data_IF_646641549766
#
_entry.id   IF_646641549766
#
_cell.length_a   1.000
_cell.length_b   1.000
_cell.length_c   1.000
_cell.angle_alpha   90.00
_cell.angle_beta   90.00
_cell.angle_gamma   90.00
#
_symmetry.space_group_name_H-M   'P 1'
#
loop_
_entity.id
_entity.type
_entity.pdbx_description
1 polymer ?
#
# COMPACT_ATOMS: atom_id res chain seq x y z
N UNK A 1 7.79 -14.06 -23.87
CA UNK A 1 7.22 -14.60 -24.73
C UNK A 1 8.02 -15.53 -24.93
N UNK A 2 9.63 -15.70 -24.94
CA UNK A 2 10.61 -16.73 -25.23
C UNK A 2 10.67 -17.61 -24.79
N UNK A 3 10.32 -17.29 -23.15
CA UNK A 3 11.16 -18.51 -22.23
C UNK A 3 9.94 -19.42 -21.93
N UNK A 4 8.79 -19.53 -22.86
CA UNK A 4 7.44 -20.78 -22.46
C UNK A 4 7.88 -21.51 -23.47
N UNK A 5 8.40 -21.01 -24.96
CA UNK A 5 8.92 -22.55 -25.35
C UNK A 5 9.91 -23.26 -25.70
N UNK A 6 10.86 -22.66 -24.56
CA UNK A 6 12.00 -23.81 -24.04
C UNK A 6 11.91 -24.59 -23.30
N UNK A 7 10.90 -24.47 -22.18
CA UNK A 7 10.61 -25.38 -20.86
C UNK A 7 9.28 -26.17 -21.44
N UNK A 8 8.37 -26.34 -22.37
CA UNK A 8 7.62 -27.02 -23.02
C UNK A 8 8.52 -27.87 -24.07
N UNK A 9 9.51 -27.53 -24.76
CA UNK A 9 10.46 -28.04 -25.33
C UNK A 9 11.09 -29.54 -24.25
N UNK A 10 12.29 -29.07 -23.36
CA UNK A 10 12.28 -29.53 -22.42
C UNK A 10 11.61 -30.76 -21.46
N UNK A 11 10.43 -30.40 -21.13
CA UNK A 11 9.04 -31.39 -20.54
C UNK A 11 8.88 -32.33 -21.17
N UNK A 12 8.81 -32.12 -23.03
CA UNK A 12 8.46 -33.29 -23.39
C UNK A 12 9.26 -33.75 -24.01
N UNK A 13 10.65 -33.68 -24.00
CA UNK A 13 11.89 -34.48 -24.59
C UNK A 13 12.27 -35.62 -22.63
N UNK A 14 11.88 -34.54 -21.39
CA UNK A 14 12.48 -35.70 -20.05
C UNK A 14 10.77 -36.82 -20.61
N UNK A 15 9.82 -36.56 -20.81
CA UNK A 15 8.65 -37.25 -20.68
C UNK A 15 8.94 -38.52 -21.69
N UNK A 16 8.91 -38.23 -22.92
CA UNK A 16 9.61 -39.58 -24.13
C UNK A 16 10.41 -40.49 -23.51
N UNK A 17 11.51 -39.58 -23.05
CA UNK A 17 12.57 -40.38 -22.47
C UNK A 17 12.00 -41.42 -21.14
N UNK A 18 11.71 -40.35 -20.57
CA UNK A 18 10.67 -41.42 -19.22
C UNK A 18 9.75 -43.17 -19.65
N UNK A 19 9.04 -42.64 -20.40
CA UNK A 19 8.41 -43.49 -21.12
C UNK A 19 9.31 -44.60 -21.96
N UNK A 20 9.70 -44.25 -22.90
CA UNK A 20 11.56 -45.29 -23.63
C UNK A 20 12.17 -46.18 -22.60
N UNK A 21 12.34 -45.38 -21.50
CA UNK A 21 12.59 -45.91 -20.37
C UNK A 21 12.04 -46.91 -20.02
N UNK A 22 10.79 -46.97 -19.32
CA UNK A 22 9.74 -47.77 -18.88
C UNK A 22 9.75 -49.24 -19.83
N UNK A 23 9.50 -48.46 -21.49
CA UNK A 23 9.62 -49.61 -22.42
C UNK A 23 10.97 -50.31 -22.07
N UNK A 24 12.27 -49.98 -22.24
CA UNK A 24 13.15 -51.00 -22.19
C UNK A 24 13.09 -51.56 -21.10
N UNK A 25 13.02 -51.17 -19.53
CA UNK A 25 13.22 -51.90 -18.57
C UNK A 25 12.40 -52.84 -18.58
N UNK A 26 11.08 -52.52 -19.60
CA UNK A 26 9.86 -53.98 -19.41
C UNK A 26 10.14 -54.98 -20.35
N UNK A 27 10.97 -54.74 -21.56
CA UNK A 27 11.98 -55.65 -22.74
C UNK A 27 12.89 -55.85 -21.87
N UNK A 28 13.55 -55.42 -20.83
CA UNK A 28 14.71 -55.75 -20.29
C UNK A 28 14.26 -57.46 -19.24
N UNK A 29 13.30 -56.90 -18.61
CA UNK A 29 12.70 -57.76 -17.79
C UNK A 29 11.90 -59.02 -18.09
N UNK A 30 11.50 -58.79 -19.36
CA UNK A 30 11.05 -60.00 -20.43
C UNK A 30 12.25 -61.00 -20.92
N UNK A 31 12.81 -60.37 -21.41
CA UNK A 31 13.99 -60.97 -21.51
C UNK A 31 14.91 -61.92 -20.89
N UNK A 32 15.23 -61.34 -18.99
CA UNK A 32 15.66 -62.30 -18.31
C UNK A 32 15.31 -62.91 -17.46
N UNK A 33 13.42 -62.98 -17.97
CA UNK A 33 12.46 -64.20 -17.11
C UNK A 33 12.83 -64.97 -18.47
N UNK A 34 12.50 -64.62 -19.79
CA UNK A 34 12.68 -65.79 -20.57
C UNK A 34 14.18 -66.32 -20.28
N UNK A 35 15.42 -66.15 -20.09
CA UNK A 35 16.31 -65.95 -19.94
C UNK A 35 16.62 -67.59 -18.67
N UNK A 36 16.03 -66.91 -17.70
CA UNK A 36 15.80 -67.81 -16.15
C UNK A 36 15.33 -69.07 -16.41
N UNK A 37 14.05 -68.65 -17.36
CA UNK A 37 13.21 -70.00 -17.87
C UNK A 37 13.78 -70.36 -18.60
N UNK A 38 14.44 -70.55 -19.26
CA UNK A 38 15.43 -71.49 -20.64
C UNK A 38 16.43 -72.11 -19.48
N UNK A 39 17.37 -71.48 -18.60
CA UNK A 39 17.80 -71.93 -17.72
C UNK A 39 16.98 -73.48 -17.01
N UNK A 40 16.02 -73.33 -16.73
CA UNK A 40 15.49 -73.54 -15.12
C UNK A 40 15.02 -75.44 -16.06
N UNK A 41 14.33 -74.76 -17.01
CA UNK A 41 13.89 -76.26 -18.29
C UNK A 41 14.87 -76.46 -18.89
N UNK A 42 16.17 -76.06 -19.41
CA UNK A 42 17.15 -76.93 -19.46
C UNK A 42 17.75 -77.83 -18.56
N UNK A 43 17.92 -77.32 -16.70
CA UNK A 43 18.59 -77.95 -15.99
C UNK A 43 17.45 -79.23 -15.85
N UNK A 44 16.33 -79.20 -15.56
CA UNK A 44 15.26 -80.34 -15.64
C UNK A 44 15.19 -81.15 -16.50
N UNK A 45 15.43 -80.88 -17.86
CA UNK A 45 15.40 -81.75 -18.91
C UNK A 45 16.73 -82.62 -19.11
N UNK A 46 17.80 -82.24 -18.29
CA UNK A 46 18.67 -82.95 -18.41
C UNK A 46 19.31 -83.47 -16.95
N UNK A 47 18.31 -83.15 -15.82
CA UNK A 47 18.48 -84.05 -15.02
C UNK A 47 17.62 -85.52 -14.86
N UNK A 48 16.31 -85.28 -15.69
CA UNK A 48 15.76 -86.73 -16.05
C UNK A 48 16.65 -87.70 -17.16
N UNK A 49 17.40 -87.60 -17.75
CA UNK A 49 18.27 -87.95 -18.68
C UNK A 49 19.91 -88.17 -18.55
N UNK A 50 20.10 -88.10 -17.09
CA UNK A 50 21.50 -88.07 -16.96
C UNK A 50 22.19 -88.31 -15.46
N UNK A 51 21.47 -89.19 -14.85
CA UNK A 51 22.40 -90.06 -13.56
C UNK A 51 22.71 -89.46 -12.18
N UNK A 52 21.63 -90.17 -11.39
CA UNK A 52 21.99 -89.92 -9.81
C UNK A 52 23.28 -90.32 -8.81
N UNK A 53 24.03 -88.96 -9.57
CA UNK A 53 25.21 -88.57 -7.97
C UNK A 53 25.61 -87.08 -8.42
N UNK A 54 24.84 -86.41 -8.11
CA UNK A 54 24.93 -84.68 -8.19
C UNK A 54 25.94 -84.64 -7.18
N UNK A 55 27.25 -84.28 -7.34
CA UNK A 55 28.39 -83.91 -6.25
C UNK A 55 28.09 -82.46 -6.02
N UNK A 56 28.55 -82.30 -4.53
CA UNK A 56 28.24 -80.92 -4.09
C UNK A 56 28.71 -79.69 -4.87
N UNK A 57 30.01 -80.14 -5.35
CA UNK A 57 31.08 -79.28 -6.18
C UNK A 57 30.76 -79.01 -7.68
N UNK A 58 29.80 -79.87 -7.83
CA UNK A 58 29.22 -79.19 -9.77
C UNK A 58 28.24 -78.00 -9.26
N UNK A 59 27.32 -78.47 -8.39
CA UNK A 59 25.85 -77.45 -8.00
C UNK A 59 26.91 -75.76 -7.40
N UNK A 60 28.09 -75.62 -6.78
CA UNK A 60 29.21 -74.47 -6.48
C UNK A 60 29.60 -73.98 -7.52
N UNK A 61 29.71 -74.69 -9.07
CA UNK A 61 30.53 -73.98 -9.94
C UNK A 61 28.70 -73.90 -10.84
N UNK A 62 27.90 -74.15 -10.67
CA UNK A 62 26.87 -73.51 -11.24
C UNK A 62 26.51 -72.64 -10.35
N UNK A 63 26.77 -72.37 -9.12
CA UNK A 63 26.50 -71.15 -8.39
C UNK A 63 27.31 -69.99 -8.75
N UNK A 64 28.51 -70.21 -8.91
CA UNK A 64 29.43 -69.45 -9.36
C UNK A 64 29.24 -68.43 -10.74
N UNK A 65 28.63 -69.36 -11.61
CA UNK A 65 27.69 -68.33 -12.64
C UNK A 65 26.97 -67.39 -12.57
N UNK A 66 26.20 -67.27 -11.52
CA UNK A 66 25.38 -66.47 -11.06
C UNK A 66 26.18 -65.22 -10.48
N UNK A 67 27.20 -65.31 -9.79
CA UNK A 67 27.86 -63.76 -9.32
C UNK A 67 28.29 -63.51 -10.39
N UNK A 68 28.47 -63.52 -11.36
CA UNK A 68 28.94 -62.75 -12.78
C UNK A 68 26.93 -61.76 -13.02
N UNK A 69 25.86 -62.38 -13.10
CA UNK A 69 24.78 -62.02 -12.94
C UNK A 69 24.38 -61.11 -12.02
N UNK A 70 24.54 -61.63 -10.29
CA UNK A 70 24.33 -60.47 -9.49
C UNK A 70 25.30 -59.84 -9.40
N UNK A 71 26.47 -59.68 -9.74
CA UNK A 71 27.96 -58.38 -9.59
C UNK A 71 27.06 -57.29 -11.03
N UNK A 72 26.52 -57.83 -11.99
CA UNK A 72 25.66 -57.15 -12.86
C UNK A 72 24.83 -56.35 -12.73
N UNK A 73 23.82 -57.24 -11.73
CA UNK A 73 22.26 -56.25 -11.20
C UNK A 73 22.70 -55.11 -10.35
N UNK A 74 23.59 -55.74 -9.54
CA UNK A 74 24.28 -54.44 -8.27
C UNK A 74 24.85 -53.37 -9.20
N UNK A 75 25.60 -53.59 -9.89
CA UNK A 75 25.75 -52.42 -10.83
C UNK A 75 24.91 -51.40 -11.45
N UNK A 76 23.82 -52.19 -12.35
CA UNK A 76 22.49 -51.51 -12.45
C UNK A 76 21.73 -50.33 -11.47
N UNK A 77 21.60 -52.11 -10.46
CA UNK A 77 20.94 -50.93 -9.47
C UNK A 77 21.37 -49.93 -8.95
N UNK A 78 23.09 -49.94 -8.52
CA UNK A 78 23.83 -48.42 -8.40
C UNK A 78 23.95 -47.60 -9.10
N UNK A 79 23.48 -47.63 -10.64
CA UNK A 79 23.63 -46.93 -11.98
C UNK A 79 22.23 -46.19 -11.66
N UNK A 80 20.63 -47.24 -11.29
CA UNK A 80 19.18 -46.34 -10.81
C UNK A 80 19.28 -45.44 -10.14
N UNK A 81 20.31 -45.85 -8.83
CA UNK A 81 20.30 -44.85 -7.95
C UNK A 81 20.97 -43.56 -8.37
N UNK A 82 22.55 -43.55 -8.99
CA UNK A 82 22.63 -42.33 -9.08
C UNK A 82 21.68 -41.61 -10.09
N UNK A 83 21.29 -42.27 -10.92
CA UNK A 83 20.48 -41.53 -11.78
C UNK A 83 18.93 -40.96 -11.30
N UNK A 84 18.74 -41.70 -10.23
CA UNK A 84 17.75 -41.00 -9.29
C UNK A 84 18.25 -40.00 -8.50
N UNK A 85 18.95 -39.71 -8.09
CA UNK A 85 20.00 -38.50 -7.16
C UNK A 85 20.33 -37.52 -8.25
N UNK A 86 20.27 -37.67 -9.39
CA UNK A 86 20.80 -36.69 -10.67
C UNK A 86 19.61 -35.92 -11.17
N UNK A 87 18.49 -36.84 -11.18
CA UNK A 87 16.80 -36.56 -11.05
C UNK A 87 16.10 -35.35 -10.15
N UNK A 88 16.41 -36.28 -8.62
CA UNK A 88 15.71 -35.82 -7.57
C UNK A 88 16.48 -34.25 -7.80
N UNK A 89 18.28 -34.04 -7.59
CA UNK A 89 18.55 -32.90 -7.92
C UNK A 89 18.77 -31.57 -9.04
N UNK A 90 17.72 -32.16 -9.75
CA UNK A 90 17.26 -31.39 -10.70
C UNK A 90 15.87 -30.63 -9.86
N UNK A 91 14.66 -31.78 -9.85
CA UNK A 91 14.03 -31.62 -9.22
C UNK A 91 13.81 -30.61 -8.31
N UNK A 92 14.58 -30.84 -7.43
CA UNK A 92 14.96 -29.66 -6.44
C UNK A 92 15.01 -28.33 -7.38
N UNK A 93 16.35 -28.42 -8.04
CA UNK A 93 16.31 -27.02 -8.18
C UNK A 93 15.70 -26.08 -8.86
N UNK A 94 14.65 -26.81 -9.87
CA UNK A 94 13.62 -26.54 -10.19
C UNK A 94 12.17 -26.01 -9.48
N UNK A 95 12.95 -26.77 -7.94
CA UNK A 95 11.27 -26.00 -7.01
C UNK A 95 11.94 -25.11 -6.30
N UNK A 96 12.76 -25.18 -6.21
CA UNK A 96 14.00 -23.95 -5.59
C UNK A 96 13.82 -22.29 -6.45
N UNK A 97 13.75 -22.78 -7.89
CA UNK A 97 13.78 -21.72 -8.90
C UNK A 97 12.07 -20.75 -8.82
N UNK A 98 10.93 -21.85 -8.74
CA UNK A 98 9.86 -21.64 -8.64
C UNK A 98 9.01 -21.13 -7.01
N UNK A 99 10.02 -21.79 -6.10
CA UNK A 99 9.30 -21.24 -4.94
C UNK A 99 10.48 -19.48 -5.16
N UNK A 100 11.17 -19.34 -5.42
CA UNK A 100 11.87 -18.45 -5.24
C UNK A 100 10.75 -17.42 -6.38
N UNK A 101 10.42 -17.54 -7.49
CA UNK A 101 9.79 -16.71 -8.24
C UNK A 101 8.31 -16.23 -7.78
N UNK A 102 7.40 -17.19 -6.60
CA UNK A 102 5.91 -17.10 -6.15
C UNK A 102 6.57 -16.33 -4.88
N UNK A 103 7.79 -16.59 -4.27
CA UNK A 103 8.30 -15.23 -3.25
C UNK A 103 8.76 -13.69 -3.58
N UNK A 104 9.10 -13.38 -5.30
CA UNK A 104 9.00 -12.18 -5.66
C UNK A 104 7.67 -12.16 -5.74
N UNK A 105 6.55 -12.65 -6.37
CA UNK A 105 5.47 -12.63 -6.92
C UNK A 105 4.86 -11.80 -5.33
N UNK A 106 4.93 -12.83 -4.51
CA UNK A 106 4.11 -12.29 -3.22
C UNK A 106 4.64 -11.08 -2.45
N UNK A 107 5.75 -10.74 -2.56
CA UNK A 107 6.63 -9.15 -2.13
C UNK A 107 5.55 -8.06 -2.78
N UNK A 108 5.58 -8.35 -4.18
CA UNK A 108 5.26 -7.80 -5.15
C UNK A 108 3.63 -7.07 -4.75
N UNK A 109 3.03 -8.53 -4.98
CA UNK A 109 1.54 -8.71 -4.38
C UNK A 109 1.69 -7.75 -3.19
N UNK A 110 1.99 -7.96 -1.91
CA UNK A 110 1.73 -7.28 -0.59
C UNK A 110 2.20 -5.73 -0.83
N UNK A 111 2.85 -5.23 -1.68
CA UNK A 111 3.20 -3.96 -2.03
C UNK A 111 1.75 -3.19 -2.40
N UNK A 112 1.24 -4.09 -3.63
CA UNK A 112 0.42 -3.80 -4.21
C UNK A 112 -1.07 -3.37 -3.17
N UNK A 113 -1.23 -4.82 -2.04
CA UNK A 113 -2.34 -4.51 -1.31
C UNK A 113 -1.98 -3.21 -0.20
N UNK A 114 -0.77 -3.10 0.04
CA UNK A 114 -0.45 -2.21 1.38
C UNK A 114 -0.93 -0.45 0.65
N UNK A 115 -1.02 -0.33 -0.76
CA UNK A 115 -1.45 0.75 -1.58
C UNK A 115 -2.84 0.61 -1.32
N UNK A 116 -3.55 -0.53 -1.70
CA UNK A 116 -4.86 -0.48 -1.68
C UNK A 116 -5.50 -0.62 0.01
N UNK A 117 -4.77 -1.01 0.44
CA UNK A 117 -4.92 -0.93 2.26
C UNK A 117 -5.17 0.83 2.47
N UNK A 118 -4.07 1.69 2.01
CA UNK A 118 -3.98 3.17 2.30
C UNK A 118 -5.39 3.64 1.86
N UNK A 119 -5.29 3.34 0.61
CA UNK A 119 -6.47 4.21 -0.46
C UNK A 119 -7.93 3.24 0.45
N UNK A 120 -8.29 2.21 0.55
CA UNK A 120 -8.86 2.35 1.51
C UNK A 120 -9.63 3.13 2.65
N UNK A 121 -8.77 2.93 3.42
CA UNK A 121 -8.83 3.73 4.61
C UNK A 121 -8.78 5.16 4.64
N UNK A 122 -8.21 5.99 3.39
CA UNK A 122 -8.52 7.18 3.11
C UNK A 122 -9.57 7.66 2.71
N UNK A 123 -10.56 6.76 1.49
CA UNK A 123 -11.43 7.17 1.17
C UNK A 123 -12.47 6.94 2.00
N UNK A 124 -12.53 5.42 3.27
CA UNK A 124 -12.92 5.54 4.15
C UNK A 124 -13.22 6.58 5.30
N UNK A 125 -12.24 7.17 5.31
CA UNK A 125 -12.02 8.10 6.26
C UNK A 125 -12.72 9.83 5.95
N UNK A 126 -12.33 9.65 4.25
CA UNK A 126 -13.20 10.74 3.62
C UNK A 126 -14.48 11.07 3.26
N UNK A 127 -14.86 9.36 3.38
CA UNK A 127 -16.40 9.63 3.23
C UNK A 127 -17.41 9.69 4.55
N UNK A 128 -16.19 9.36 5.77
CA UNK A 128 -17.22 9.51 7.38
C UNK A 128 -16.80 11.43 7.45
N UNK A 129 -15.71 12.01 6.96
CA UNK A 129 -15.94 13.03 6.79
C UNK A 129 -16.87 13.85 5.87
N UNK A 130 -17.14 13.59 5.00
CA UNK A 130 -17.95 14.17 3.87
C UNK A 130 -19.49 14.05 4.72
N UNK A 131 -20.21 12.54 4.98
CA UNK A 131 -21.11 12.34 5.97
C UNK A 131 -21.23 13.20 6.70
N UNK A 132 -20.07 13.52 7.98
CA UNK A 132 -20.33 14.10 8.92
C UNK A 132 -20.34 15.71 8.62
N UNK A 133 -19.86 16.10 7.29
CA UNK A 133 -20.68 17.29 6.80
C UNK A 133 -21.61 17.59 6.45
N UNK A 134 -21.92 16.70 5.59
CA UNK A 134 -23.45 16.22 5.11
C UNK A 134 -24.49 16.59 5.78
N UNK A 135 -24.53 15.90 7.13
CA UNK A 135 -25.46 15.69 8.27
C UNK A 135 -25.46 16.26 9.28
N UNK A 136 -25.08 17.40 9.10
CA UNK A 136 -25.06 18.52 10.49
C UNK A 136 -26.14 19.40 10.36
N UNK A 137 -26.90 19.67 11.31
CA UNK A 137 -27.66 20.25 11.41
C UNK A 137 -27.78 21.93 12.91
N UNK A 138 -28.31 23.17 12.54
CA UNK A 138 -28.25 23.76 13.05
C UNK A 138 -29.47 24.39 13.66
N UNK A 139 -30.55 24.32 14.56
CA UNK A 139 -31.39 24.60 14.49
C UNK A 139 -32.63 23.50 13.88
N UNK A 140 -33.68 24.17 12.96
CA UNK A 140 -34.95 23.66 12.59
C UNK A 140 -34.42 23.24 10.71
N UNK A 141 -33.81 24.23 10.62
CA UNK A 141 -34.09 24.30 9.09
C UNK A 141 -32.30 24.63 8.42
N UNK A 142 -31.27 24.24 8.78
CA UNK A 142 -30.00 24.62 8.44
C UNK A 142 -29.41 22.93 8.84
N UNK A 143 -28.94 22.27 7.56
CA UNK A 143 -28.22 21.31 7.08
C UNK A 143 -27.02 21.53 6.43
N UNK A 144 -26.04 20.50 6.68
CA UNK A 144 -24.96 20.60 5.33
C UNK A 144 -24.35 22.00 5.73
N UNK A 145 -24.30 22.53 4.25
CA UNK A 145 -23.27 23.46 3.92
C UNK A 145 -23.75 24.77 4.29
N UNK A 146 -25.75 24.90 4.52
CA UNK A 146 -25.76 26.26 5.26
C UNK A 146 -25.32 26.69 6.61
N UNK A 147 -24.98 25.12 7.47
CA UNK A 147 -24.76 25.32 8.30
C UNK A 147 -23.43 26.51 8.74
N UNK A 148 -22.35 25.88 7.62
CA UNK A 148 -20.87 26.73 7.80
C UNK A 148 -21.00 28.12 7.40
N UNK A 149 -22.05 28.56 6.36
CA UNK A 149 -22.42 29.61 5.85
C UNK A 149 -22.84 30.43 7.58
N UNK A 150 -23.90 30.07 7.63
CA UNK A 150 -23.88 30.71 9.04
C UNK A 150 -23.15 30.49 10.27
N UNK A 151 -22.06 29.31 10.41
CA UNK A 151 -21.12 29.62 11.58
C UNK A 151 -20.23 31.42 10.69
N UNK A 152 -19.46 31.52 9.37
CA UNK A 152 -19.07 32.31 8.95
C UNK A 152 -19.49 33.57 9.58
N UNK A 153 -20.83 33.74 8.70
CA UNK A 153 -21.59 35.13 9.40
C UNK A 153 -21.72 35.35 10.25
N UNK A 154 -22.05 34.79 11.36
CA UNK A 154 -21.74 34.51 12.97
C UNK A 154 -20.52 34.89 13.66
N UNK A 155 -19.63 34.17 13.29
CA UNK A 155 -18.15 34.36 13.27
C UNK A 155 -17.55 35.65 13.39
N UNK A 156 -17.83 36.30 11.91
CA UNK A 156 -18.02 37.68 11.68
C UNK A 156 -18.54 38.63 12.04
N UNK A 157 -19.44 38.06 12.38
CA UNK A 157 -20.72 38.93 13.21
C UNK A 157 -19.89 39.42 14.59
N UNK A 158 -19.46 38.44 15.32
CA UNK A 158 -18.66 38.12 16.71
C UNK A 158 -17.24 39.26 16.63
N UNK A 159 -16.59 39.06 15.21
CA UNK A 159 -15.36 40.35 15.37
C UNK A 159 -16.00 41.95 15.19
N UNK A 160 -16.85 41.94 14.48
CA UNK A 160 -17.67 43.25 14.39
C UNK A 160 -17.68 43.83 15.80
N UNK A 161 -18.63 43.40 16.61
CA UNK A 161 -19.03 43.56 17.92
C UNK A 161 -18.13 43.59 18.89
N UNK A 162 -17.04 42.88 19.12
CA UNK A 162 -16.06 42.56 20.11
C UNK A 162 -14.61 43.33 19.71
N UNK A 163 -14.41 43.25 18.68
CA UNK A 163 -13.09 43.91 17.92
C UNK A 163 -12.98 45.85 18.58
N UNK A 164 -12.07 45.54 19.45
CA UNK A 164 -11.96 46.84 20.01
C UNK A 164 -10.51 46.96 19.73
N UNK A 165 -9.74 45.77 19.83
CA UNK A 165 -7.90 45.91 19.37
C UNK A 165 -7.60 44.49 19.04
N UNK A 166 -6.34 44.24 18.52
CA UNK A 166 -5.72 43.71 18.02
C UNK A 166 -5.72 42.27 19.03
N UNK A 167 -5.40 42.24 19.75
CA UNK A 167 -4.96 41.19 21.16
C UNK A 167 -6.34 40.42 21.15
N UNK A 168 -7.69 41.01 20.64
CA UNK A 168 -8.71 40.20 20.94
C UNK A 168 -9.27 38.91 20.15
N UNK A 169 -8.45 38.85 18.81
CA UNK A 169 -8.86 37.32 18.21
C UNK A 169 -8.90 36.57 19.14
N UNK A 170 -7.74 36.24 19.64
CA UNK A 170 -8.25 34.81 20.51
C UNK A 170 -9.21 34.68 21.62
N UNK A 171 -9.70 35.53 22.19
CA UNK A 171 -10.91 35.74 23.09
C UNK A 171 -11.85 35.46 22.19
N UNK A 172 -12.24 35.96 21.13
CA UNK A 172 -13.53 36.42 20.04
C UNK A 172 -13.39 34.45 19.66
N UNK A 173 -12.24 34.23 19.25
CA UNK A 173 -12.09 32.89 18.79
C UNK A 173 -12.60 31.67 19.87
N UNK A 174 -12.03 32.01 20.98
CA UNK A 174 -12.42 31.30 22.31
C UNK A 174 -13.92 31.28 22.64
N UNK A 175 -14.76 32.52 22.70
CA UNK A 175 -15.63 32.49 22.77
C UNK A 175 -16.86 31.55 21.31
N UNK A 176 -16.28 32.42 20.58
CA UNK A 176 -17.35 31.33 19.01
C UNK A 176 -17.13 29.57 19.25
N UNK A 177 -15.79 29.46 19.44
CA UNK A 177 -15.03 27.69 19.64
C UNK A 177 -16.18 27.04 20.63
N UNK A 178 -16.14 28.02 21.74
CA UNK A 178 -17.17 27.34 23.33
C UNK A 178 -18.19 27.19 22.62
N UNK A 179 -18.81 28.37 22.01
CA UNK A 179 -20.03 28.47 21.72
C UNK A 179 -20.89 26.91 20.52
N UNK A 180 -20.05 27.20 19.71
CA UNK A 180 -19.96 25.88 18.07
C UNK A 180 -19.13 24.65 18.64
N UNK A 181 -18.28 24.68 19.84
CA UNK A 181 -17.66 23.28 20.10
C UNK A 181 -18.08 21.87 19.72
N UNK A 182 -19.14 21.33 19.57
CA UNK A 182 -19.66 20.55 18.58
C UNK A 182 -19.14 20.11 17.43
N UNK A 183 -19.80 21.52 16.50
CA UNK A 183 -19.56 21.62 15.42
C UNK A 183 -18.25 22.05 14.67
N UNK A 184 -17.63 22.75 15.20
CA UNK A 184 -16.04 23.03 14.85
C UNK A 184 -15.15 22.21 15.06
N UNK A 185 -15.09 21.45 16.36
CA UNK A 185 -14.15 20.69 16.91
C UNK A 185 -14.47 19.01 15.89
N UNK A 186 -15.78 19.09 15.64
CA UNK A 186 -15.96 17.49 15.13
C UNK A 186 -15.24 17.70 13.57
N UNK A 187 -15.55 18.68 13.18
CA UNK A 187 -14.86 19.50 11.07
C UNK A 187 -13.88 19.06 11.29
N UNK A 188 -13.02 19.89 12.14
CA UNK A 188 -11.57 20.35 11.95
C UNK A 188 -10.84 19.53 12.42
N UNK A 189 -10.79 18.82 13.57
CA UNK A 189 -10.64 17.14 14.15
C UNK A 189 -10.78 16.43 12.65
N UNK A 190 -11.36 16.09 12.10
CA UNK A 190 -11.46 14.96 11.14
C UNK A 190 -10.71 15.22 9.78
N UNK A 191 -10.75 16.65 9.46
CA UNK A 191 -9.66 17.42 8.98
C UNK A 191 -8.34 16.99 8.97
N UNK A 192 -7.93 17.38 9.86
CA UNK A 192 -6.66 16.92 10.74
C UNK A 192 -5.97 15.62 10.80
N UNK A 193 -6.73 14.83 11.10
CA UNK A 193 -6.55 13.16 11.22
C UNK A 193 -6.47 12.60 10.03
N UNK A 194 -7.13 12.90 9.04
CA UNK A 194 -6.79 12.82 7.89
C UNK A 194 -5.33 13.28 7.20
N UNK A 195 -5.44 14.61 7.34
CA UNK A 195 -4.18 15.45 6.76
C UNK A 195 -2.58 14.30 7.71
N UNK A 196 -2.59 13.86 8.83
CA UNK A 196 -1.86 13.35 10.06
C UNK A 196 -1.63 11.97 8.90
N UNK A 197 -2.61 11.14 8.64
CA UNK A 197 -2.65 10.04 8.13
C UNK A 197 -1.81 10.22 6.92
N UNK A 198 -2.22 10.81 5.97
CA UNK A 198 -1.85 10.89 4.97
C UNK A 198 0.27 11.61 4.92
N UNK A 199 0.09 12.64 5.74
CA UNK A 199 1.53 12.89 6.22
C UNK A 199 2.25 11.74 7.08
N UNK A 200 1.84 10.88 7.62
CA UNK A 200 2.65 9.62 8.25
C UNK A 200 2.81 8.82 7.21
N UNK A 201 2.04 8.24 6.42
CA UNK A 201 1.79 6.63 6.08
C UNK A 201 2.09 6.82 4.44
N UNK A 202 2.73 7.88 3.68
CA UNK A 202 3.55 7.98 3.07
C UNK A 202 4.83 8.43 2.76
N UNK A 203 5.60 8.12 2.08
CA UNK A 203 7.15 9.01 1.98
C UNK A 203 7.16 10.04 0.77
N UNK A 204 6.31 9.58 -0.29
CA UNK A 204 6.21 10.37 -1.44
C UNK A 204 5.71 11.81 -1.36
N UNK A 205 6.40 12.86 -1.89
CA UNK A 205 5.59 14.11 -1.36
C UNK A 205 4.15 14.59 -2.58
N UNK A 206 4.75 14.36 -3.49
CA UNK A 206 3.91 14.40 -4.85
C UNK A 206 3.08 13.37 -3.89
N UNK A 207 2.77 12.01 -4.18
CA UNK A 207 1.84 10.99 -3.87
C UNK A 207 1.13 12.04 -2.52
N UNK A 208 1.66 12.34 -1.49
CA UNK A 208 0.80 13.24 -0.27
C UNK A 208 0.15 14.49 -0.73
N UNK A 209 0.87 14.99 -1.97
CA UNK A 209 0.06 16.42 -2.05
C UNK A 209 -1.37 16.02 -3.01
N UNK A 210 -1.44 14.56 -3.74
CA UNK A 210 -2.60 14.30 -4.34
C UNK A 210 -3.54 13.42 -3.53
N UNK A 211 -3.73 12.97 -2.98
CA UNK A 211 -4.42 12.85 -1.58
C UNK A 211 -5.22 14.17 -1.06
N UNK A 212 -4.13 14.65 -0.30
CA UNK A 212 -4.36 16.14 0.04
C UNK A 212 -4.95 17.37 -0.60
N UNK A 213 -5.21 17.27 -2.26
CA UNK A 213 -5.48 17.75 -3.01
C UNK A 213 -6.94 17.14 -3.00
N UNK A 214 -7.51 15.98 -2.59
CA UNK A 214 -8.57 15.55 -3.12
C UNK A 214 -9.26 15.84 -1.99
N UNK A 215 -8.57 15.78 -0.64
CA UNK A 215 -9.56 16.18 0.32
C UNK A 215 -9.95 18.10 0.31
N UNK A 216 -8.74 18.76 -0.05
CA UNK A 216 -9.15 20.43 0.23
C UNK A 216 -10.46 20.46 -1.14
N UNK A 217 -10.63 19.77 -2.14
CA UNK A 217 -11.48 20.00 -2.58
C UNK A 217 -12.85 19.49 -2.28
N UNK A 218 -12.93 19.55 -1.22
CA UNK A 218 -14.42 19.43 0.25
C UNK A 218 -14.29 20.24 0.53
N UNK A 219 -13.57 21.05 0.84
CA UNK A 219 -14.26 22.15 1.37
C UNK A 219 -14.81 23.62 0.35
N UNK A 220 -16.01 23.53 0.72
CA UNK A 220 -17.03 24.99 0.43
C UNK A 220 -16.18 26.08 0.89
N UNK A 221 -16.21 27.67 0.38
CA UNK A 221 -15.86 28.47 0.52
C UNK A 221 -16.01 28.98 1.84
N UNK A 222 -17.20 29.19 2.27
CA UNK A 222 -17.35 28.45 4.50
C UNK A 222 -16.68 27.89 5.06
N UNK A 223 -16.12 26.84 4.31
CA UNK A 223 -15.41 25.84 5.22
C UNK A 223 -14.01 26.73 5.30
N UNK A 224 -13.09 26.80 4.01
CA UNK A 224 -12.05 27.66 3.73
C UNK A 224 -12.07 29.10 4.67
N UNK A 225 -12.84 29.38 4.78
CA UNK A 225 -12.89 30.63 5.63
C UNK A 225 -12.80 30.41 7.03
N UNK A 226 -13.75 29.44 7.85
CA UNK A 226 -13.90 28.97 9.18
C UNK A 226 -12.25 28.18 9.24
N UNK A 227 -11.63 27.29 8.22
CA UNK A 227 -10.66 27.02 8.47
C UNK A 227 -9.22 27.93 9.08
N UNK A 228 -9.05 28.96 8.12
CA UNK A 228 -8.67 29.98 8.31
C UNK A 228 -8.49 30.65 9.73
N UNK A 229 -9.38 30.80 10.32
CA UNK A 229 -9.71 31.41 11.32
C UNK A 229 -9.41 30.32 12.44
N UNK A 230 -9.49 29.03 12.18
CA UNK A 230 -9.41 27.70 12.80
C UNK A 230 -7.99 27.55 13.19
N UNK A 231 -7.32 27.59 12.46
CA UNK A 231 -5.68 27.06 12.27
C UNK A 231 -4.93 28.13 13.11
N UNK A 232 -5.31 29.14 13.02
CA UNK A 232 -4.24 30.01 14.12
C UNK A 232 -5.12 29.91 15.42
N UNK A 233 -6.42 30.22 15.58
CA UNK A 233 -6.94 30.15 17.01
C UNK A 233 -6.91 29.18 17.69
N UNK A 234 -6.93 27.64 17.11
CA UNK A 234 -6.70 26.66 18.45
C UNK A 234 -5.09 26.96 19.12
N UNK A 235 -5.22 27.15 19.96
CA UNK A 235 -3.97 26.99 21.05
C UNK A 235 -3.91 25.89 21.80
N UNK A 236 -4.69 24.56 21.58
CA UNK A 236 -4.62 23.47 22.27
C UNK A 236 -3.31 22.66 21.89
N UNK A 237 -2.95 21.09 22.47
CA UNK A 237 -1.72 20.85 22.50
C UNK A 237 -0.99 20.44 20.60
N UNK A 238 -2.33 20.17 20.01
CA UNK A 238 -1.87 19.35 18.51
C UNK A 238 -2.03 21.14 17.36
N UNK A 239 -2.58 22.10 17.96
CA UNK A 239 -3.31 23.15 17.02
C UNK A 239 -1.79 23.88 16.59
N UNK A 240 -0.48 23.74 16.12
CA UNK A 240 0.89 24.16 15.71
C UNK A 240 0.86 22.62 14.69
N UNK A 241 0.98 21.50 15.06
CA UNK A 241 0.86 20.56 14.21
C UNK A 241 -0.18 20.43 12.96
N UNK A 242 -1.01 21.04 13.43
CA UNK A 242 -2.59 20.92 12.42
C UNK A 242 -1.78 22.25 11.41
N UNK A 243 -1.37 23.71 12.06
CA UNK A 243 -1.46 24.50 11.41
C UNK A 243 -0.29 24.39 10.49
N UNK A 244 0.92 23.52 11.04
CA UNK A 244 1.73 23.08 9.91
C UNK A 244 1.47 22.70 9.04
N UNK A 245 0.72 21.56 8.54
CA UNK A 245 0.10 20.45 7.78
C UNK A 245 -0.80 21.48 6.82
N UNK A 246 -1.80 22.26 7.14
CA UNK A 246 -2.53 23.10 6.46
C UNK A 246 -1.49 23.70 5.40
N UNK A 247 -0.08 24.33 6.03
CA UNK A 247 0.83 25.24 5.30
C UNK A 247 1.42 24.30 4.25
N UNK A 248 1.88 23.35 5.13
CA UNK A 248 2.62 22.20 3.97
C UNK A 248 1.65 21.77 2.76
N UNK A 249 0.34 21.65 2.74
CA UNK A 249 -0.19 21.38 1.97
C UNK A 249 -0.91 22.14 1.14
N UNK A 250 -0.74 23.63 1.33
CA UNK A 250 -1.38 25.04 0.58
C UNK A 250 -3.07 24.69 0.54
N UNK A 251 -3.91 24.97 1.66
CA UNK A 251 -5.00 24.81 1.99
C UNK A 251 -5.78 25.83 1.39
N UNK A 252 -5.35 27.21 1.36
CA UNK A 252 -5.67 28.33 0.84
C UNK A 252 -5.27 28.87 -0.38
N UNK A 253 -5.34 27.94 -1.28
CA UNK A 253 -4.59 28.32 -3.00
C UNK A 253 -5.46 28.58 -3.62
N UNK A 254 -7.08 28.17 -3.08
CA UNK A 254 -8.36 28.38 -3.76
C UNK A 254 -9.23 29.31 -2.80
N UNK A 255 -8.61 29.74 -1.85
CA UNK A 255 -8.55 30.98 -1.27
C UNK A 255 -9.59 32.46 -1.85
N UNK A 256 -10.48 32.83 -1.97
CA UNK A 256 -10.75 34.47 -2.18
C UNK A 256 -9.84 35.48 -1.03
N UNK A 257 -9.45 36.20 -1.14
CA UNK A 257 -8.93 37.26 -0.03
C UNK A 257 -10.32 38.09 0.45
N UNK A 258 -11.28 38.42 -0.50
CA UNK A 258 -12.21 39.22 -0.25
C UNK A 258 -13.32 38.15 0.45
N UNK A 259 -13.23 36.60 0.41
CA UNK A 259 -13.98 35.74 1.06
C UNK A 259 -13.84 35.92 2.82
N UNK A 260 -12.79 36.33 3.01
CA UNK A 260 -12.14 35.83 4.84
C UNK A 260 -12.88 37.26 5.08
N UNK A 261 -13.26 39.03 4.86
CA UNK A 261 -14.14 40.29 5.08
C UNK A 261 -14.72 40.74 4.25
N UNK A 262 -15.58 40.15 3.54
CA UNK A 262 -16.41 40.54 2.95
C UNK A 262 -17.94 40.68 3.71
N UNK A 263 -18.70 42.15 3.79
CA UNK A 263 -19.91 42.12 4.59
C UNK A 263 -20.60 42.97 3.71
N UNK A 264 -22.05 43.15 4.07
CA UNK A 264 -22.56 43.48 3.62
C UNK A 264 -23.03 45.10 3.80
N UNK A 265 -22.15 45.75 4.68
CA UNK A 265 -21.74 47.20 4.84
C UNK A 265 -20.22 47.01 4.73
N UNK A 266 -20.06 48.18 3.77
CA UNK A 266 -18.51 48.46 3.42
C UNK A 266 -17.32 48.96 4.90
N UNK A 267 -18.39 49.42 5.48
CA UNK A 267 -17.00 49.88 6.71
C UNK A 267 -17.14 48.69 7.81
N UNK A 268 -17.62 47.89 7.95
CA UNK A 268 -17.81 46.94 8.43
C UNK A 268 -16.40 46.05 7.81
N UNK A 269 -16.65 45.32 6.89
CA UNK A 269 -15.93 44.77 5.74
C UNK A 269 -14.30 45.22 5.95
N UNK A 270 -14.43 46.80 6.25
CA UNK A 270 -12.93 47.15 6.12
C UNK A 270 -12.32 47.26 7.71
N UNK A 271 -13.28 46.95 9.22
CA UNK A 271 -13.00 46.65 9.60
C UNK A 271 -12.94 45.21 10.06
N UNK A 272 -13.35 44.60 9.18
CA UNK A 272 -12.84 42.73 9.39
C UNK A 272 -11.71 42.28 9.11
N UNK A 273 -11.03 43.44 7.63
CA UNK A 273 -10.03 43.30 6.79
C UNK A 273 -8.74 43.77 7.64
N UNK A 274 -8.92 44.20 8.70
CA UNK A 274 -7.61 44.64 9.23
C UNK A 274 -7.12 43.53 10.48
N UNK A 275 -8.07 42.51 10.96
CA UNK A 275 -8.00 41.50 11.82
C UNK A 275 -7.49 40.42 10.54
N UNK A 276 -7.87 40.38 9.61
CA UNK A 276 -7.49 39.35 8.32
C UNK A 276 -6.35 39.34 7.86
N UNK A 277 -5.55 40.85 7.61
CA UNK A 277 -4.42 41.17 7.33
C UNK A 277 -3.57 40.72 8.54
N UNK A 278 -3.68 41.04 9.55
CA UNK A 278 -2.71 40.77 10.89
C UNK A 278 -2.56 39.33 11.01
N UNK A 279 -3.56 38.50 10.89
CA UNK A 279 -3.68 36.72 10.78
C UNK A 279 -2.76 36.31 10.04
N UNK A 280 -2.75 36.97 8.78
CA UNK A 280 -2.43 36.81 7.15
C UNK A 280 -0.95 36.51 7.22
N UNK A 281 0.09 37.32 7.78
CA UNK A 281 1.12 37.11 8.24
C UNK A 281 1.74 36.22 9.02
N UNK A 282 0.50 35.86 9.86
CA UNK A 282 0.68 34.57 11.10
C UNK A 282 1.23 33.21 10.34
N UNK A 283 0.39 32.82 8.72
CA UNK A 283 1.12 31.76 7.80
C UNK A 283 2.51 31.76 7.77
N UNK A 284 2.63 30.12 6.80
CA UNK A 284 3.65 30.49 6.39
C UNK A 284 3.56 30.49 4.82
N UNK A 285 4.26 31.25 4.05
CA UNK A 285 3.65 31.50 2.59
C UNK A 285 3.36 30.14 1.45
N UNK A 286 3.75 28.98 2.32
CA UNK A 286 3.13 27.69 1.53
C UNK A 286 1.65 27.52 1.72
N UNK A 287 1.46 28.25 2.62
CA UNK A 287 -0.24 28.22 2.48
C UNK A 287 -1.14 28.25 1.65
N UNK A 288 -0.81 29.10 0.82
CA UNK A 288 -1.40 29.98 -0.20
C UNK A 288 -0.72 29.50 -1.73
N UNK A 289 0.01 28.15 -1.96
CA UNK A 289 -0.15 27.45 -2.90
C UNK A 289 0.61 28.62 -4.49
N UNK A 290 -0.74 28.13 -5.15
CA UNK A 290 -0.50 29.23 -5.93
C UNK A 290 -1.48 30.57 -6.67
N UNK A 291 -2.20 30.52 -5.36
CA UNK A 291 -2.48 31.64 -4.91
C UNK A 291 -2.13 32.89 -4.83
N UNK A 292 -2.16 34.02 -6.62
CA UNK A 292 -1.39 34.90 -6.42
C UNK A 292 -1.72 36.26 -5.43
N UNK A 293 -3.09 36.50 -5.65
CA UNK A 293 -2.98 37.26 -5.02
C UNK A 293 -2.84 37.17 -3.54
N UNK A 294 -3.26 36.32 -2.83
CA UNK A 294 -3.15 35.86 -1.46
C UNK A 294 -1.80 36.05 -1.07
N UNK A 295 -0.47 35.34 -1.75
CA UNK A 295 0.67 35.59 -1.92
C UNK A 295 1.23 37.14 -1.92
N UNK A 296 1.01 37.99 -3.22
CA UNK A 296 0.71 39.60 -3.12
C UNK A 296 0.41 40.46 -1.73
N UNK A 297 -0.43 39.51 -1.40
CA UNK A 297 -0.99 40.50 -0.25
C UNK A 297 -0.46 40.27 1.12
N UNK A 298 0.28 39.07 1.26
CA UNK A 298 0.78 39.05 2.15
C UNK A 298 2.65 38.94 1.88
N UNK A 299 2.67 39.70 1.19
CA UNK A 299 3.95 40.05 1.11
C UNK A 299 4.22 41.36 1.36
N UNK A 300 3.09 42.35 0.82
CA UNK A 300 3.45 43.46 0.88
C UNK A 300 2.88 43.82 2.42
N UNK A 301 2.08 43.01 3.36
CA UNK A 301 2.02 42.92 4.47
C UNK A 301 3.40 42.89 5.45
N UNK A 302 4.12 41.55 5.05
CA UNK A 302 5.61 41.31 5.49
C UNK A 302 6.40 42.29 5.73
N UNK A 303 6.60 43.49 4.47
CA UNK A 303 7.51 44.10 4.30
C UNK A 303 7.18 45.38 5.04
N UNK A 304 5.93 45.77 4.93
CA UNK A 304 5.27 46.86 5.98
C UNK A 304 5.83 46.51 7.63
N UNK A 305 5.14 45.45 7.62
CA UNK A 305 5.88 44.87 9.38
C UNK A 305 7.39 45.00 9.56
N UNK A 306 8.42 44.83 8.64
CA UNK A 306 9.83 45.17 8.35
C UNK A 306 10.53 46.19 8.56
N UNK A 307 9.81 47.57 8.07
CA UNK A 307 10.20 48.78 7.93
C UNK A 307 9.84 49.14 9.16
N UNK A 308 8.60 49.04 10.05
CA UNK A 308 8.46 49.71 11.10
C UNK A 308 9.37 48.81 12.48
N UNK A 309 10.43 47.89 12.36
CA UNK A 309 11.56 47.29 12.89
C UNK A 309 13.00 48.35 12.93
N UNK A 310 12.79 49.19 12.00
CA UNK A 310 13.89 49.39 11.86
C UNK A 310 14.27 51.34 12.09
N UNK A 311 13.03 51.63 11.99
CA UNK A 311 12.99 53.01 12.77
C UNK A 311 12.60 52.67 14.53
#
# INVERSE_FOLDING_TARGET
>A
MKENKTDIEKVSISEVFKDNLKIFVWVFVLWLIFFIGTVWIGNDLSFDLFNPSMKLTDLGTFGDSFNVLTSLFTGLAFAGVIISIILQTQELKATREELQGQKEALVEQQREMEVQSFDNKFFQMLNSYNLSMNNVKMGKTREGSQVYEELERNFKGMILQEATELLSFQNIFNKFSKRYNFLMKFNFINLYQILKFVDSNKNDSIVKKDYTNILRAQLSKSKLVLLYFNAIGIIESNGKEYKELIEKYSFFEHLNYQDLFNYKNAEISSRIQVYVDELLVQYDKKAFGKNTQLIEKWEELKAKSNTLHIE
#
